data_IF_069427400429
#
_entry.id   IF_069427400429
#
_cell.length_a   1.000
_cell.length_b   1.000
_cell.length_c   1.000
_cell.angle_alpha   90.00
_cell.angle_beta   90.00
_cell.angle_gamma   90.00
#
_symmetry.space_group_name_H-M   'P 1'
#
loop_
_entity.id
_entity.type
_entity.pdbx_description
1 polymer ?
#
# COMPACT_ATOMS: atom_id res chain seq x y z
N UNK A 1 4.24 28.96 18.42
CA UNK A 1 4.62 27.31 18.14
C UNK A 1 6.15 27.04 18.18
N UNK A 2 6.09 25.57 18.05
CA UNK A 2 7.71 24.93 17.90
C UNK A 2 7.42 24.45 16.34
N UNK A 3 9.01 25.09 15.52
CA UNK A 3 9.28 24.88 14.34
C UNK A 3 9.04 23.48 13.77
N UNK A 4 8.93 22.35 15.06
CA UNK A 4 7.96 20.99 14.82
C UNK A 4 6.91 20.87 15.05
N UNK A 5 6.17 21.44 15.63
CA UNK A 5 4.35 21.21 15.44
C UNK A 5 4.10 21.93 14.13
N UNK A 6 4.65 23.09 13.45
CA UNK A 6 5.05 23.68 12.22
C UNK A 6 4.93 23.07 10.92
N UNK A 7 5.94 22.13 11.10
CA UNK A 7 6.34 21.22 10.14
C UNK A 7 5.32 19.89 9.95
N UNK A 8 5.48 19.32 11.50
CA UNK A 8 3.90 18.52 11.47
C UNK A 8 2.63 18.96 10.84
N UNK A 9 2.22 19.99 11.03
CA UNK A 9 1.06 20.62 11.10
C UNK A 9 1.07 20.97 9.57
N UNK A 10 1.85 21.09 8.64
CA UNK A 10 2.12 21.46 7.19
C UNK A 10 2.10 19.92 6.76
N UNK A 11 2.94 19.12 7.08
CA UNK A 11 2.66 17.66 6.19
C UNK A 11 0.93 17.37 6.52
N UNK A 12 0.27 16.99 7.30
CA UNK A 12 -1.01 16.60 7.61
C UNK A 12 -2.34 17.88 6.92
N UNK A 13 -1.61 18.72 6.42
CA UNK A 13 -2.62 19.81 5.31
C UNK A 13 -2.03 19.23 3.81
N UNK A 14 -0.88 19.53 3.76
CA UNK A 14 0.02 18.72 2.58
C UNK A 14 -1.10 17.43 2.21
N UNK A 15 -0.95 16.53 2.89
CA UNK A 15 -1.36 14.81 2.57
C UNK A 15 -2.40 14.80 2.67
N UNK A 16 -3.54 15.58 3.71
CA UNK A 16 -4.85 15.20 3.91
C UNK A 16 -5.66 16.03 3.59
N UNK A 17 -5.13 17.37 3.43
CA UNK A 17 -5.90 18.98 3.27
C UNK A 17 -6.63 19.26 4.39
N UNK A 18 -6.91 20.59 4.52
CA UNK A 18 -6.79 21.48 5.61
C UNK A 18 -7.78 20.86 6.39
N UNK A 19 -7.61 20.95 8.05
CA UNK A 19 -9.04 20.76 9.01
C UNK A 19 -10.26 20.85 8.36
N UNK A 20 -11.55 20.43 8.22
CA UNK A 20 -12.87 20.68 7.19
C UNK A 20 -12.65 21.04 5.77
N UNK A 21 -11.45 20.61 5.31
CA UNK A 21 -11.59 20.34 3.53
C UNK A 21 -10.45 19.65 3.43
N UNK A 22 -10.46 17.49 3.90
CA UNK A 22 -10.03 17.12 3.96
C UNK A 22 -9.79 16.51 2.29
N UNK A 23 -8.96 15.74 1.62
CA UNK A 23 -8.79 15.56 0.02
C UNK A 23 -9.92 14.50 0.08
N UNK A 24 -10.78 14.13 -0.62
CA UNK A 24 -11.69 13.17 -1.13
C UNK A 24 -11.08 12.13 -1.86
N UNK A 25 -11.44 11.19 -1.76
CA UNK A 25 -11.38 9.65 -2.61
C UNK A 25 -11.37 10.32 -4.49
N UNK A 26 -10.37 9.85 -5.62
CA UNK A 26 -10.39 9.36 -6.90
C UNK A 26 -11.02 8.58 -7.44
N UNK A 27 -11.25 8.54 -8.32
CA UNK A 27 -11.89 7.23 -9.29
C UNK A 27 -11.34 6.04 -8.74
N UNK A 28 -9.71 6.16 -8.53
CA UNK A 28 -8.97 4.98 -8.07
C UNK A 28 -9.68 4.61 -6.84
N UNK A 29 -9.47 5.17 -5.89
CA UNK A 29 -10.34 4.54 -4.83
C UNK A 29 -11.55 3.85 -4.82
N UNK A 30 -12.63 4.84 -5.96
CA UNK A 30 -13.71 4.09 -6.43
C UNK A 30 -13.53 2.97 -6.68
N UNK A 31 -12.59 2.60 -7.57
CA UNK A 31 -12.39 1.27 -8.03
C UNK A 31 -11.40 0.19 -7.02
N UNK A 32 -10.61 0.36 -6.45
CA UNK A 32 -10.51 0.08 -4.88
C UNK A 32 -11.18 -0.43 -4.19
N UNK A 33 -12.37 0.35 -3.90
CA UNK A 33 -13.60 -0.21 -2.91
C UNK A 33 -14.16 -0.93 -4.04
N UNK A 34 -14.56 -1.20 -4.88
CA UNK A 34 -15.24 -2.10 -5.73
C UNK A 34 -14.56 -3.51 -5.89
N UNK A 35 -13.44 -3.02 -5.71
CA UNK A 35 -12.28 -4.61 -5.93
C UNK A 35 -12.85 -5.10 -4.62
N UNK A 36 -12.94 -4.80 -3.20
CA UNK A 36 -13.30 -5.28 -2.08
C UNK A 36 -12.81 -6.18 -1.50
N UNK A 37 -11.04 -5.45 -1.36
CA UNK A 37 -9.52 -6.38 -0.86
C UNK A 37 -10.03 -6.66 0.07
N UNK A 38 -9.59 -7.97 0.72
CA UNK A 38 -9.49 -8.33 2.36
C UNK A 38 -8.57 -7.56 3.46
N UNK A 39 -7.68 -7.04 2.30
CA UNK A 39 -6.55 -7.06 3.41
C UNK A 39 -6.11 -5.43 2.35
N UNK A 40 -5.86 -4.38 2.64
CA UNK A 40 -4.86 -3.07 1.77
C UNK A 40 -4.09 -2.79 2.85
N UNK A 41 -2.96 -2.58 2.37
CA UNK A 41 -1.61 -2.37 2.97
C UNK A 41 -1.09 -1.19 1.94
N UNK A 42 -0.57 0.00 2.99
CA UNK A 42 -0.51 0.96 2.54
C UNK A 42 1.07 1.77 3.06
N UNK A 43 1.86 2.75 2.57
CA UNK A 43 2.94 3.54 3.06
C UNK A 43 2.12 5.57 3.27
N UNK A 44 0.74 5.82 2.54
CA UNK A 44 -0.02 6.56 2.70
C UNK A 44 -0.35 7.34 3.83
N UNK A 45 0.45 8.42 4.60
CA UNK A 45 -0.50 8.78 5.74
C UNK A 45 -1.84 9.46 5.57
N UNK A 46 -2.41 9.51 4.62
CA UNK A 46 -3.84 10.19 4.78
C UNK A 46 -4.72 9.52 4.53
N UNK A 47 -6.16 9.62 5.10
CA UNK A 47 -7.31 8.77 5.63
C UNK A 47 -8.14 8.82 4.27
N UNK A 48 -7.72 8.54 2.86
CA UNK A 48 -8.40 8.40 1.75
C UNK A 48 -8.94 7.46 1.39
N UNK A 49 -8.67 6.44 1.56
CA UNK A 49 -9.15 5.17 1.63
C UNK A 49 -9.76 4.79 2.66
N UNK A 50 -9.65 4.95 4.04
CA UNK A 50 -10.65 5.49 5.35
C UNK A 50 -12.05 5.66 4.76
N UNK A 51 -12.14 6.98 4.40
CA UNK A 51 -12.81 7.74 4.24
C UNK A 51 -13.98 7.21 2.53
N UNK A 52 -13.19 7.07 1.85
CA UNK A 52 -13.66 6.00 0.56
C UNK A 52 -14.44 4.65 0.53
N UNK A 53 -13.53 4.08 1.89
CA UNK A 53 -14.46 2.78 2.14
C UNK A 53 -15.84 2.62 3.03
N UNK A 54 -16.28 4.10 3.59
CA UNK A 54 -17.04 4.33 5.01
C UNK A 54 -16.67 3.64 5.86
N UNK A 55 -15.19 3.64 6.18
CA UNK A 55 -14.73 3.04 7.63
C UNK A 55 -14.78 1.24 8.00
N UNK A 56 -14.92 0.63 6.41
CA UNK A 56 -14.97 -1.13 6.65
C UNK A 56 -14.09 -1.71 6.63
N UNK A 57 -12.73 -0.83 6.86
CA UNK A 57 -11.71 -1.62 7.45
C UNK A 57 -11.26 -1.73 8.63
N UNK A 58 -10.67 -2.48 9.36
CA UNK A 58 -10.17 -2.61 10.73
C UNK A 58 -8.68 -1.73 10.29
N UNK A 59 -8.52 -0.91 10.97
CA UNK A 59 -7.35 -0.13 10.59
C UNK A 59 -6.37 -0.33 11.18
N UNK A 60 -5.16 -0.40 11.24
CA UNK A 60 -3.91 -0.79 12.25
C UNK A 60 -2.25 0.07 11.56
N UNK A 61 -1.81 0.39 12.60
CA UNK A 61 -0.35 1.16 12.25
C UNK A 61 0.66 0.10 12.17
N UNK A 62 2.15 0.34 11.88
CA UNK A 62 2.94 -0.81 12.25
C UNK A 62 2.57 -0.95 13.69
N UNK A 63 2.91 -0.72 14.62
CA UNK A 63 2.99 -1.04 16.39
C UNK A 63 1.60 -1.61 16.35
N UNK A 64 0.54 -1.84 15.83
CA UNK A 64 -0.71 -2.98 16.09
C UNK A 64 0.01 -4.39 16.42
N UNK A 65 -0.32 -4.90 17.39
CA UNK A 65 -0.05 -6.18 17.55
C UNK A 65 -1.64 -7.08 17.08
N UNK A 66 -2.61 -6.39 16.69
CA UNK A 66 -3.80 -7.13 16.15
C UNK A 66 -4.02 -7.59 14.61
N UNK A 67 -3.20 -6.82 14.07
CA UNK A 67 -2.90 -6.92 12.77
C UNK A 67 -3.38 -9.04 12.36
N UNK A 68 -2.50 -9.67 13.10
CA UNK A 68 -2.64 -11.09 12.75
C UNK A 68 -3.85 -11.98 12.48
N UNK A 69 -4.38 -11.23 14.16
CA UNK A 69 -5.79 -12.05 14.33
C UNK A 69 -6.56 -11.95 13.91
N UNK A 70 -6.69 -10.11 13.38
CA UNK A 70 -7.61 -9.45 11.74
C UNK A 70 -7.62 -10.08 10.98
N UNK A 71 -6.13 -10.25 9.93
CA UNK A 71 -5.88 -10.84 9.16
C UNK A 71 -6.38 -12.51 9.37
N UNK A 72 -6.13 -13.51 10.59
CA UNK A 72 -6.27 -14.89 10.57
C UNK A 72 -8.22 -14.96 10.52
N UNK A 73 -8.66 -14.07 11.07
CA UNK A 73 -10.13 -13.70 11.38
C UNK A 73 -11.15 -13.42 9.80
N UNK A 74 -10.36 -13.24 8.75
CA UNK A 74 -10.40 -12.34 7.79
C UNK A 74 -11.51 -10.87 8.12
N UNK A 75 -11.19 -10.24 9.06
CA UNK A 75 -11.79 -9.05 9.12
C UNK A 75 -11.05 -8.22 7.71
N UNK A 76 -12.17 -7.44 6.82
CA UNK A 76 -11.14 -6.25 6.33
C UNK A 76 -10.08 -5.56 6.74
N UNK A 77 -8.87 -5.50 6.50
CA UNK A 77 -7.76 -5.19 7.33
C UNK A 77 -7.28 -3.93 6.52
N UNK A 78 -7.38 -2.86 7.10
CA UNK A 78 -6.36 -1.41 6.26
C UNK A 78 -4.88 -1.22 6.68
N UNK A 79 -3.81 -1.82 6.95
CA UNK A 79 -2.56 -1.36 7.38
C UNK A 79 -1.46 -0.64 6.76
N UNK A 80 -1.33 0.65 7.62
CA UNK A 80 -0.33 1.65 7.45
C UNK A 80 0.69 1.42 7.62
N UNK A 81 1.84 1.14 7.71
CA UNK A 81 2.81 0.68 7.72
C UNK A 81 3.92 1.60 8.11
N UNK A 82 3.74 3.40 7.07
CA UNK A 82 4.57 4.50 7.67
C UNK A 82 3.53 5.03 8.60
N UNK A 83 2.22 4.93 9.34
CA UNK A 83 1.63 5.43 10.46
C UNK A 83 0.48 6.66 9.39
N UNK A 84 0.09 7.23 10.56
CA UNK A 84 -1.61 7.53 9.99
C UNK A 84 -1.21 9.30 10.17
N UNK A 85 -2.12 10.44 10.10
CA UNK A 85 -2.25 11.21 10.13
C UNK A 85 -2.63 12.34 11.52
N UNK A 86 -3.28 11.15 11.91
CA UNK A 86 -3.92 11.30 13.25
C UNK A 86 -2.90 11.19 14.58
N UNK A 87 -1.73 10.31 14.54
CA UNK A 87 -0.68 10.62 14.59
C UNK A 87 0.45 10.88 14.21
N UNK A 88 0.56 11.97 13.57
CA UNK A 88 1.58 12.32 12.83
C UNK A 88 2.82 12.49 13.05
N UNK A 89 3.52 12.85 14.18
CA UNK A 89 4.65 12.74 15.15
C UNK A 89 5.06 10.83 15.66
N UNK A 90 3.96 10.26 14.87
CA UNK A 90 4.75 8.90 15.30
C UNK A 90 4.67 8.10 13.41
N UNK A 91 4.68 8.68 12.38
CA UNK A 91 4.89 8.81 11.08
C UNK A 91 6.51 7.94 10.65
N UNK A 92 6.32 7.61 9.85
CA UNK A 92 8.07 6.92 8.76
C UNK A 92 8.18 7.66 8.45
N UNK A 93 9.35 8.73 8.16
CA UNK A 93 9.66 9.73 7.14
C UNK A 93 11.20 9.88 7.15
N UNK A 94 12.10 9.55 8.69
CA UNK A 94 13.03 10.62 8.77
C UNK A 94 13.81 8.68 9.03
N UNK A 95 15.17 9.29 8.75
CA UNK A 95 16.17 7.51 9.07
C UNK A 95 15.67 7.03 9.96
N UNK A 96 16.00 7.88 11.10
CA UNK A 96 15.59 7.68 12.85
C UNK A 96 14.34 6.49 12.75
N UNK A 97 13.11 7.11 12.69
CA UNK A 97 11.98 6.48 12.23
C UNK A 97 11.87 5.30 11.66
N UNK A 98 12.73 5.09 10.77
CA UNK A 98 13.12 3.89 9.80
C UNK A 98 13.35 2.69 10.86
N UNK A 99 14.40 3.27 11.56
CA UNK A 99 14.89 2.68 13.10
C UNK A 99 13.41 1.90 14.40
N UNK A 100 13.07 2.63 14.43
CA UNK A 100 11.36 2.94 15.06
C UNK A 100 11.06 1.57 14.05
N UNK A 101 10.60 1.75 13.33
CA UNK A 101 9.95 0.58 12.58
C UNK A 101 10.67 -0.73 12.49
N UNK A 102 11.36 -0.38 12.16
CA UNK A 102 12.19 -2.17 12.33
C UNK A 102 12.43 -2.70 13.82
N UNK A 103 12.27 -2.01 15.05
CA UNK A 103 12.13 -2.05 16.56
C UNK A 103 11.07 -2.54 17.00
N UNK A 104 9.79 -1.44 16.37
CA UNK A 104 8.19 -1.74 17.57
C UNK A 104 7.56 -2.07 16.19
N UNK A 105 7.51 -2.24 14.61
CA UNK A 105 7.21 -2.89 13.44
C UNK A 105 6.99 -3.78 13.52
N UNK A 106 8.18 -5.09 13.80
CA UNK A 106 8.31 -6.07 13.70
C UNK A 106 7.13 -7.47 13.73
N UNK A 107 6.00 -7.45 14.38
CA UNK A 107 5.04 -8.03 14.53
C UNK A 107 4.13 -7.65 12.78
N UNK A 108 4.02 -6.44 12.69
CA UNK A 108 3.25 -5.86 11.31
C UNK A 108 4.08 -6.61 10.04
N UNK A 109 5.32 -5.95 9.99
CA UNK A 109 6.25 -6.26 9.13
C UNK A 109 6.49 -8.10 8.81
N UNK A 110 6.20 -8.94 10.05
CA UNK A 110 6.41 -10.61 10.20
C UNK A 110 4.74 -11.13 9.41
N UNK A 111 4.03 -10.00 9.72
CA UNK A 111 2.45 -10.38 9.13
C UNK A 111 2.89 -10.21 7.62
N UNK A 112 3.24 -9.03 7.02
CA UNK A 112 3.34 -8.55 5.62
C UNK A 112 4.19 -9.71 5.12
N UNK A 113 5.23 -9.85 5.69
CA UNK A 113 6.18 -10.83 4.70
C UNK A 113 5.45 -12.14 4.17
N UNK A 114 4.84 -12.92 5.86
CA UNK A 114 3.91 -13.89 5.55
C UNK A 114 3.15 -13.85 4.65
N UNK A 115 2.03 -12.48 4.49
CA UNK A 115 1.06 -12.63 3.21
C UNK A 115 2.28 -12.31 1.80
N UNK A 116 2.89 -11.41 1.90
CA UNK A 116 3.65 -11.70 0.92
C UNK A 116 3.98 -13.17 0.04
N UNK A 117 4.54 -13.82 1.34
CA UNK A 117 4.81 -15.38 1.00
C UNK A 117 3.63 -16.26 0.25
N UNK A 118 2.39 -15.81 0.78
CA UNK A 118 1.09 -16.41 0.88
C UNK A 118 0.61 -16.27 -0.38
N UNK A 119 0.18 -14.80 -0.39
CA UNK A 119 -1.04 -14.26 -1.46
C UNK A 119 -0.48 -13.56 -2.53
N UNK A 120 -1.44 -13.49 -3.70
CA UNK A 120 -1.20 -12.40 -4.45
C UNK A 120 -1.30 -10.94 -4.15
N UNK A 121 -0.18 -10.24 -4.41
CA UNK A 121 0.08 -8.77 -3.98
C UNK A 121 -0.28 -8.27 -5.71
N UNK A 122 -1.91 -7.33 -5.35
CA UNK A 122 -0.96 -5.98 -6.70
C UNK A 122 -0.85 -4.61 -5.81
N UNK A 123 0.74 -4.49 -6.69
CA UNK A 123 0.91 -3.21 -6.09
C UNK A 123 0.70 -1.86 -7.33
N UNK A 124 -0.29 -1.02 -6.34
CA UNK A 124 -0.88 0.63 -7.00
C UNK A 124 0.00 2.08 -7.01
N UNK A 125 0.44 2.54 -7.30
CA UNK A 125 1.02 4.04 -6.90
C UNK A 125 2.77 3.73 -6.36
N UNK A 126 3.11 2.17 -6.65
CA UNK A 126 4.29 1.72 -6.45
C UNK A 126 5.29 2.69 -7.04
N UNK A 127 6.18 2.74 -6.94
CA UNK A 127 7.77 3.20 -7.27
C UNK A 127 8.63 2.01 -6.22
N UNK A 128 9.60 1.72 -7.02
CA UNK A 128 11.24 1.14 -7.09
C UNK A 128 11.76 2.43 -5.98
N UNK A 129 11.57 3.80 -5.15
CA UNK A 129 12.05 4.66 -4.72
C UNK A 129 11.89 4.06 -2.82
N UNK A 130 10.71 3.14 -2.95
CA UNK A 130 10.46 2.91 -1.52
C UNK A 130 11.81 1.38 -1.00
N UNK A 131 12.32 1.95 -0.17
CA UNK A 131 13.26 1.00 0.13
C UNK A 131 12.89 -0.06 1.40
N UNK A 132 11.73 -0.05 1.69
CA UNK A 132 11.36 -0.73 2.88
C UNK A 132 10.20 -1.85 2.35
N UNK A 133 9.57 -1.43 1.19
CA UNK A 133 8.99 -2.64 0.26
C UNK A 133 9.90 -3.40 -0.72
N UNK A 134 10.77 -2.68 -1.37
CA UNK A 134 11.85 -3.34 -1.79
C UNK A 134 12.32 -4.63 -0.88
N UNK A 135 13.02 -4.24 0.23
CA UNK A 135 13.61 -5.14 1.22
C UNK A 135 12.86 -6.16 1.45
N UNK A 136 11.31 -5.69 1.82
CA UNK A 136 10.41 -7.04 1.85
C UNK A 136 10.02 -7.63 0.53
N UNK A 137 9.59 -7.19 -0.15
CA UNK A 137 10.02 -8.47 -1.49
C UNK A 137 11.72 -9.04 -2.41
N UNK A 138 12.21 -8.26 -1.28
CA UNK A 138 13.62 -8.97 -1.69
C UNK A 138 13.65 -10.04 -0.69
N UNK A 139 13.41 -9.98 0.63
CA UNK A 139 13.15 -10.79 1.97
C UNK A 139 12.34 -12.26 1.18
N UNK A 140 10.83 -12.15 0.39
CA UNK A 140 10.25 -13.06 0.20
C UNK A 140 10.79 -13.85 -1.05
N UNK A 141 11.47 -13.34 -1.71
CA UNK A 141 11.59 -13.92 -3.47
C UNK A 141 12.75 -14.23 -3.07
N UNK A 142 13.78 -13.52 -2.67
CA UNK A 142 15.66 -13.64 -2.89
C UNK A 142 16.02 -14.84 -2.76
N UNK A 143 16.26 -15.42 -3.97
CA UNK A 143 17.01 -17.03 -4.39
C UNK A 143 16.23 -17.63 -4.62
N UNK A 144 14.40 -17.76 -4.72
CA UNK A 144 13.34 -18.75 -5.31
C UNK A 144 13.29 -18.76 -6.84
N UNK A 145 13.59 -19.95 -7.85
CA UNK A 145 13.10 -19.83 -8.87
C UNK A 145 11.79 -20.13 -8.78
N UNK A 146 10.71 -19.46 -8.61
CA UNK A 146 9.39 -19.68 -8.35
C UNK A 146 8.64 -18.53 -9.60
N UNK A 147 7.64 -19.12 -9.94
CA UNK A 147 6.68 -18.05 -10.76
C UNK A 147 6.70 -16.86 -10.23
N UNK A 148 6.74 -15.73 -10.86
CA UNK A 148 5.92 -14.26 -10.57
C UNK A 148 4.69 -14.58 -9.72
N UNK A 149 4.79 -14.25 -8.19
CA UNK A 149 3.43 -14.34 -7.50
C UNK A 149 2.58 -12.54 -7.64
N UNK A 150 3.26 -12.07 -7.63
CA UNK A 150 2.88 -10.67 -8.01
C UNK A 150 2.59 -9.71 -9.10
N UNK A 151 2.23 -8.87 -8.75
CA UNK A 151 1.90 -7.84 -9.77
C UNK A 151 1.27 -6.22 -9.54
N UNK A 152 2.26 -5.80 -10.67
CA UNK A 152 2.16 -3.94 -10.34
C UNK A 152 1.62 -3.40 -11.38
N UNK A 153 0.63 -2.13 -11.16
CA UNK A 153 0.31 -2.06 -12.61
C UNK A 153 1.13 -0.28 -12.37
N UNK A 154 1.83 0.19 -13.60
CA UNK A 154 2.20 1.00 -13.66
C UNK A 154 2.22 1.72 -15.33
N UNK A 155 2.91 2.80 -14.96
CA UNK A 155 3.71 3.23 -16.44
C UNK A 155 4.52 2.74 -17.33
N UNK A 156 4.63 2.65 -18.66
CA UNK A 156 5.34 2.04 -19.43
C UNK A 156 6.91 2.91 -19.91
N UNK A 157 6.78 4.00 -19.18
CA UNK A 157 8.07 4.58 -18.61
C UNK A 157 9.23 4.02 -17.97
N UNK A 158 8.96 2.87 -17.71
CA UNK A 158 9.57 1.92 -16.42
C UNK A 158 10.79 1.02 -17.55
N UNK A 159 11.95 1.87 -17.20
CA UNK A 159 13.04 0.81 -18.26
C UNK A 159 13.20 -0.65 -18.11
N UNK A 160 13.59 -1.09 -19.06
CA UNK A 160 13.90 -2.96 -19.01
C UNK A 160 14.28 -3.16 -18.05
N UNK A 161 15.30 -2.57 -17.99
CA UNK A 161 16.57 -2.59 -16.85
C UNK A 161 15.46 -3.24 -15.34
N UNK A 162 14.99 -2.15 -14.80
CA UNK A 162 14.10 -1.98 -13.68
C UNK A 162 12.72 -3.09 -13.83
N UNK A 163 12.15 -3.72 -14.57
CA UNK A 163 11.83 -4.57 -14.90
C UNK A 163 11.80 -5.61 -14.66
N UNK A 164 13.22 -6.55 -15.47
CA UNK A 164 13.99 -7.49 -15.70
C UNK A 164 14.11 -7.21 -13.64
N UNK A 165 14.75 -6.16 -12.89
CA UNK A 165 14.88 -6.40 -11.59
C UNK A 165 13.54 -6.49 -10.59
N UNK A 166 12.53 -6.19 -10.85
CA UNK A 166 11.05 -6.31 -10.63
C UNK A 166 10.80 -7.81 -10.59
N UNK A 167 10.58 -8.24 -11.76
CA UNK A 167 10.85 -9.68 -12.20
C UNK A 167 11.13 -10.94 -11.66
N UNK A 168 12.77 -10.83 -11.36
CA UNK A 168 13.65 -12.21 -11.20
C UNK A 168 14.07 -11.28 -10.00
N UNK A 169 14.07 -10.42 -9.22
CA UNK A 169 14.50 -10.03 -8.10
C UNK A 169 13.66 -9.79 -6.94
N UNK A 170 12.41 -9.38 -7.27
CA UNK A 170 11.47 -9.03 -6.44
C UNK A 170 9.82 -9.84 -6.67
N UNK A 171 9.69 -11.09 -8.06
CA UNK A 171 8.87 -11.61 -8.50
C UNK A 171 7.37 -11.10 -8.69
N UNK A 172 7.91 -9.28 -9.30
CA UNK A 172 6.46 -8.57 -9.56
C UNK A 172 6.62 -8.63 -10.60
N UNK A 173 5.53 -9.60 -11.62
CA UNK A 173 5.40 -8.63 -12.86
C UNK A 173 4.43 -7.27 -13.34
N UNK A 174 4.84 -6.65 -14.11
CA UNK A 174 4.32 -5.68 -14.45
C UNK A 174 3.07 -5.44 -15.75
N UNK A 175 2.58 -4.71 -15.25
CA UNK A 175 1.55 -4.64 -16.01
C UNK A 175 1.37 -3.06 -16.07
N UNK A 176 1.41 -2.64 -17.47
CA UNK A 176 2.05 -1.40 -18.14
C UNK A 176 0.90 -0.49 -18.77
N UNK A 177 0.45 0.66 -18.66
CA UNK A 177 -0.36 1.36 -19.27
C UNK A 177 0.71 2.97 -19.93
N UNK A 178 0.35 3.37 -21.24
CA UNK A 178 1.28 4.44 -21.68
C UNK A 178 1.51 5.53 -20.81
N UNK A 179 2.74 5.80 -20.59
CA UNK A 179 3.08 6.97 -19.79
C UNK A 179 2.30 8.70 -19.91
N UNK A 180 1.64 9.16 -18.82
CA UNK A 180 0.32 10.08 -18.95
C UNK A 180 -0.70 9.87 -19.11
N UNK A 181 -1.36 8.71 -20.01
CA UNK A 181 -2.34 8.02 -19.38
C UNK A 181 -3.08 7.55 -19.01
N UNK A 182 -3.02 7.97 -17.10
CA UNK A 182 -3.60 6.97 -15.55
C UNK A 182 -4.61 6.39 -16.19
N UNK A 183 -5.84 6.87 -17.13
CA UNK A 183 -7.08 6.76 -17.11
C UNK A 183 -7.17 5.28 -17.93
N UNK A 184 -6.16 4.68 -18.66
CA UNK A 184 -6.08 3.70 -18.97
C UNK A 184 -5.20 2.39 -17.74
N UNK A 185 -4.55 2.94 -17.09
CA UNK A 185 -4.77 2.13 -15.56
C UNK A 185 -5.99 1.85 -14.79
N UNK A 186 -6.31 3.15 -14.70
CA UNK A 186 -7.64 3.02 -14.20
C UNK A 186 -8.78 2.14 -14.59
N UNK A 187 -8.63 2.04 -15.79
CA UNK A 187 -9.40 1.42 -16.95
C UNK A 187 -9.17 -0.18 -16.43
N UNK A 188 -7.84 -0.57 -16.25
CA UNK A 188 -7.77 -1.64 -16.27
C UNK A 188 -7.86 -2.49 -15.02
N UNK A 189 -8.14 -1.45 -13.79
CA UNK A 189 -8.56 -1.95 -12.39
C UNK A 189 -9.83 -1.92 -12.45
N UNK A 190 -10.62 -1.34 -12.75
CA UNK A 190 -11.95 -1.18 -12.76
C UNK A 190 -12.49 -2.73 -13.52
N UNK A 191 -12.08 -2.98 -14.97
CA UNK A 191 -11.93 -4.08 -15.56
C UNK A 191 -11.76 -5.72 -14.61
N UNK A 192 -10.33 -5.05 -13.88
CA UNK A 192 -10.45 -6.14 -12.67
C UNK A 192 -11.40 -6.03 -11.69
N UNK A 193 -11.92 -5.21 -10.79
CA UNK A 193 -12.73 -5.08 -10.08
C UNK A 193 -14.12 -5.31 -10.54
N UNK A 194 -14.41 -5.74 -11.28
CA UNK A 194 -16.10 -5.89 -12.85
C UNK A 194 -16.11 -7.76 -12.45
N UNK A 195 -14.66 -7.73 -12.88
CA UNK A 195 -14.20 -9.36 -13.07
C UNK A 195 -14.11 -10.46 -11.76
N UNK A 196 -13.78 -9.72 -10.60
CA UNK A 196 -14.04 -10.25 -9.24
C UNK A 196 -15.48 -10.09 -8.34
N UNK A 197 -16.03 -8.78 -8.90
CA UNK A 197 -17.25 -8.62 -8.30
C UNK A 197 -18.03 -10.29 -9.27
N UNK A 198 -18.08 -10.28 -10.76
CA UNK A 198 -19.08 -11.15 -10.95
C UNK A 198 -18.25 -12.99 -10.93
N UNK A 199 -17.54 -13.18 -9.81
CA UNK A 199 -16.72 -14.29 -9.99
C UNK A 199 -16.75 -14.91 -8.13
N UNK A 200 -17.56 -13.88 -7.90
CA UNK A 200 -18.16 -14.17 -6.13
C UNK A 200 -18.95 -15.10 -6.15
N UNK A 201 -19.04 -16.21 -5.25
CA UNK A 201 -20.03 -16.84 -5.23
C UNK A 201 -21.02 -16.55 -4.61
N UNK A 202 -22.50 -16.54 -5.06
CA UNK A 202 -23.69 -16.12 -4.60
C UNK A 202 -24.67 -16.65 -2.92
#
# INVERSE_FOLDING_TARGET
>A
MSREQDFFSYIRTAVDGRAGSNFDGSEWHDALVKLEPDLIVTTNYDKIIERSTGHGYSTHTYESERVAGDVRRRIPTLLKIHGSVDAIEDTILTRTDFTRLRLHGVHALSVLQALFLTRTVLLLGYSLGDPDIQLLLENVLGGRNESPAHYMLTQDSLPDYERDVLRYSHGVTTITYPSGEHERGLASLRVLADLVQSAKPA
#
